data_IF_462821766143
#
_entry.id   IF_462821766143
#
_cell.length_a   1.000
_cell.length_b   1.000
_cell.length_c   1.000
_cell.angle_alpha   90.00
_cell.angle_beta   90.00
_cell.angle_gamma   90.00
#
_symmetry.space_group_name_H-M   'P 1'
#
loop_
_entity.id
_entity.type
_entity.pdbx_description
1 polymer ?
#
# COMPACT_ATOMS: atom_id res chain seq x y z
N UNK A 1 8.11 -2.96 -1.95
CA UNK A 1 8.42 -1.39 -1.42
C UNK A 1 8.11 -1.35 -0.19
N UNK A 2 7.64 0.24 0.43
CA UNK A 2 7.21 0.19 1.81
C UNK A 2 6.05 0.89 1.71
N UNK A 3 5.57 1.59 0.15
CA UNK A 3 4.29 2.07 -0.21
C UNK A 3 3.83 1.48 -1.38
N UNK A 4 2.30 1.64 -1.49
CA UNK A 4 1.95 0.69 -2.59
C UNK A 4 1.91 2.04 -4.12
N UNK A 5 1.63 3.07 -3.77
CA UNK A 5 1.71 4.16 -4.48
C UNK A 5 2.51 5.61 -4.06
N UNK A 6 2.27 6.48 -5.00
CA UNK A 6 2.18 8.04 -4.88
C UNK A 6 1.14 8.14 -5.38
N UNK A 7 0.21 9.63 -4.71
CA UNK A 7 -1.13 9.88 -5.56
C UNK A 7 -0.08 11.40 -6.02
N UNK A 8 -0.71 11.97 -6.89
CA UNK A 8 0.14 13.11 -7.88
C UNK A 8 -0.40 14.27 -7.19
N UNK A 9 0.31 15.20 -6.32
CA UNK A 9 -0.30 16.55 -5.89
C UNK A 9 -0.33 17.63 -7.43
N UNK A 10 -1.81 18.32 -6.88
CA UNK A 10 -2.13 19.47 -8.35
C UNK A 10 -1.00 20.38 -8.50
N UNK A 11 -0.88 21.36 -9.65
CA UNK A 11 -0.01 22.39 -9.80
C UNK A 11 -0.05 22.96 -8.30
N UNK A 12 1.43 23.24 -7.92
CA UNK A 12 1.66 24.36 -6.78
C UNK A 12 1.19 23.70 -5.53
N UNK A 13 1.03 22.67 -5.45
CA UNK A 13 1.16 21.51 -3.99
C UNK A 13 -0.68 21.64 -3.46
N UNK A 14 -0.86 20.14 -2.79
CA UNK A 14 -2.27 19.84 -2.37
C UNK A 14 -2.80 21.06 -1.75
N UNK A 15 -2.50 21.88 -1.05
CA UNK A 15 -3.10 23.24 -0.46
C UNK A 15 -4.02 24.15 -1.41
N UNK A 16 -3.23 24.07 -2.46
CA UNK A 16 -3.63 25.42 -3.82
C UNK A 16 -5.17 24.60 -4.46
N UNK A 17 -5.28 23.33 -4.60
CA UNK A 17 -6.08 22.79 -4.87
C UNK A 17 -6.74 21.43 -4.15
N UNK A 18 -7.48 21.53 -3.00
CA UNK A 18 -8.22 20.50 -2.03
C UNK A 18 -8.69 19.51 -2.68
N UNK A 19 -9.74 20.67 -3.86
CA UNK A 19 -10.75 19.80 -4.77
C UNK A 19 -10.61 18.45 -5.43
N UNK A 20 -9.50 18.98 -6.34
CA UNK A 20 -9.36 17.93 -7.00
C UNK A 20 -7.92 16.90 -6.32
N UNK A 21 -7.18 17.08 -4.66
CA UNK A 21 -6.41 16.57 -4.67
C UNK A 21 -7.14 15.49 -3.62
N UNK A 22 -8.48 15.88 -2.90
CA UNK A 22 -9.42 14.63 -2.81
C UNK A 22 -10.15 13.65 -3.61
N UNK A 23 -10.37 14.14 -4.95
CA UNK A 23 -10.70 13.83 -6.04
C UNK A 23 -9.98 12.27 -6.06
N UNK A 24 -8.01 13.02 -6.62
CA UNK A 24 -7.76 11.68 -6.70
C UNK A 24 -6.97 10.91 -5.24
N UNK A 25 -7.56 11.29 -4.09
CA UNK A 25 -7.24 10.32 -2.99
C UNK A 25 -8.39 9.29 -3.14
N UNK A 26 -9.61 10.41 -3.44
CA UNK A 26 -11.03 9.06 -3.39
C UNK A 26 -10.68 8.45 -4.54
N UNK A 27 -10.35 8.32 -5.36
CA UNK A 27 -10.10 7.79 -6.58
C UNK A 27 -8.64 6.27 -6.57
N UNK A 28 -7.81 6.87 -5.88
CA UNK A 28 -7.22 5.69 -5.26
C UNK A 28 -7.28 4.82 -4.32
N UNK A 29 -7.89 5.61 -3.09
CA UNK A 29 -8.68 4.48 -2.23
C UNK A 29 -9.59 3.56 -2.68
N UNK A 30 -10.75 3.99 -3.41
CA UNK A 30 -11.74 3.40 -4.12
C UNK A 30 -11.28 1.84 -4.36
N UNK A 31 -9.91 2.24 -5.51
CA UNK A 31 -9.61 1.59 -6.69
C UNK A 31 -8.99 0.17 -5.74
N UNK A 32 -8.35 0.63 -4.69
CA UNK A 32 -7.40 -0.38 -4.06
C UNK A 32 -8.56 -1.41 -2.77
N UNK A 33 -9.59 -0.23 -2.46
CA UNK A 33 -10.32 -0.87 -1.71
C UNK A 33 -11.62 -2.03 -2.32
N UNK A 34 -11.59 -2.03 -4.00
CA UNK A 34 -12.01 -2.87 -4.42
C UNK A 34 -11.32 -4.33 -4.76
N UNK A 35 -9.77 -3.64 -5.06
CA UNK A 35 -9.09 -5.05 -5.54
C UNK A 35 -9.33 -6.10 -3.89
N UNK A 36 -8.83 -5.17 -2.74
CA UNK A 36 -9.36 -5.94 -1.29
C UNK A 36 -10.34 -6.33 -1.11
N UNK A 37 -11.47 -6.18 -1.40
CA UNK A 37 -12.85 -6.71 -1.38
C UNK A 37 -12.95 -7.38 -2.35
N UNK A 38 -12.23 -8.23 -3.75
CA UNK A 38 -12.25 -9.38 -4.08
C UNK A 38 -11.19 -10.49 -3.94
N UNK A 39 -10.48 -9.96 -2.72
CA UNK A 39 -9.56 -10.89 -2.32
C UNK A 39 -10.17 -11.64 -1.28
N UNK A 40 -9.96 -13.36 -1.32
CA UNK A 40 -10.61 -14.27 0.08
C UNK A 40 -10.03 -13.26 1.57
N UNK A 41 -10.34 -13.66 2.38
CA UNK A 41 -10.27 -12.96 3.78
C UNK A 41 -8.96 -13.32 3.82
N UNK A 42 -8.89 -15.55 3.74
CA UNK A 42 -7.42 -15.68 4.18
C UNK A 42 -6.09 -15.46 3.71
N UNK A 43 -6.53 -15.14 2.20
CA UNK A 43 -5.37 -14.71 1.34
C UNK A 43 -4.88 -13.31 2.02
N UNK A 44 -6.28 -12.21 1.91
CA UNK A 44 -5.34 -10.77 2.70
C UNK A 44 -4.80 -11.06 3.77
N UNK A 45 -5.00 -11.61 4.72
CA UNK A 45 -4.37 -12.16 6.13
C UNK A 45 -3.00 -12.61 5.82
N UNK A 46 -3.02 -13.49 4.82
CA UNK A 46 -1.40 -14.17 4.22
C UNK A 46 -0.67 -13.08 3.77
N UNK A 47 -1.21 -12.32 2.98
CA UNK A 47 -0.66 -11.35 1.86
C UNK A 47 -0.04 -9.81 2.92
N UNK A 48 -0.54 -9.79 3.97
CA UNK A 48 -0.50 -8.99 4.99
C UNK A 48 0.39 -9.32 5.66
N UNK A 49 1.41 -10.60 6.23
CA UNK A 49 1.91 -11.34 6.90
C UNK A 49 3.17 -10.91 6.36
N UNK A 50 3.21 -11.10 5.38
CA UNK A 50 4.18 -11.43 4.18
C UNK A 50 4.82 -10.06 3.86
N UNK A 51 3.75 -8.73 3.70
CA UNK A 51 4.68 -7.64 3.53
C UNK A 51 5.37 -7.28 4.51
N UNK A 52 4.51 -7.22 5.82
CA UNK A 52 4.98 -6.63 7.07
C UNK A 52 6.68 -7.53 7.58
N UNK A 53 6.93 -8.52 7.11
CA UNK A 53 7.73 -9.91 7.45
C UNK A 53 8.90 -9.17 6.79
N UNK A 54 8.60 -8.59 5.50
CA UNK A 54 9.62 -8.56 4.10
C UNK A 54 10.07 -6.73 4.40
N UNK A 55 9.57 -6.05 5.30
CA UNK A 55 9.40 -4.53 5.41
C UNK A 55 11.18 -4.56 6.46
N UNK A 56 11.85 -4.43 6.16
CA UNK A 56 13.74 -4.17 6.92
C UNK A 56 14.23 -4.74 5.78
N UNK A 57 16.01 -4.58 6.24
CA UNK A 57 16.74 -5.54 5.67
C UNK A 57 17.36 -6.12 6.36
N UNK A 58 16.96 -7.29 6.51
CA UNK A 58 17.41 -8.89 7.28
C UNK A 58 18.54 -9.28 6.60
N UNK A 59 19.98 -9.35 7.12
CA UNK A 59 20.96 -9.93 7.16
C UNK A 59 20.09 -11.20 7.37
N UNK A 60 19.97 -11.88 6.70
CA UNK A 60 19.58 -13.23 7.12
C UNK A 60 20.93 -14.22 6.86
N UNK A 61 22.17 -13.73 7.56
CA UNK A 61 22.62 -14.46 7.67
C UNK A 61 22.70 -15.51 9.24
N UNK A 62 22.51 -17.04 8.94
CA UNK A 62 22.17 -17.70 9.79
C UNK A 62 21.09 -18.73 10.14
N UNK A 63 21.06 -19.54 8.93
CA UNK A 63 19.25 -20.61 9.11
C UNK A 63 19.19 -21.00 10.36
N UNK A 64 18.19 -21.64 10.46
CA UNK A 64 18.05 -22.67 11.17
C UNK A 64 16.62 -23.17 10.45
N UNK A 65 17.46 -24.38 9.57
CA UNK A 65 16.45 -25.44 8.98
C UNK A 65 15.42 -26.05 10.17
N UNK A 66 14.93 -26.30 10.70
CA UNK A 66 14.16 -27.60 10.61
C UNK A 66 14.10 -28.75 9.25
#
# INVERSE_FOLDING_TARGET
>A
GLIDGIIPEPLGGAHRNPAETLKAVKEEVVKNLQILKETPVEELLRKRFQRYRSIGSGIVEGGVSL
#
